data_IF_249852425914
#
_entry.id   IF_249852425914
#
_cell.length_a   1.000
_cell.length_b   1.000
_cell.length_c   1.000
_cell.angle_alpha   90.00
_cell.angle_beta   90.00
_cell.angle_gamma   90.00
#
_symmetry.space_group_name_H-M   'P 1'
#
loop_
_entity.id
_entity.type
_entity.pdbx_description
1 polymer ?
#
# COMPACT_ATOMS: atom_id res chain seq x y z
N UNK A 1 -21.34 4.83 -29.50
CA UNK A 1 -21.72 3.27 -30.42
C UNK A 1 -22.05 2.44 -28.80
N UNK A 2 -22.73 1.97 -28.71
CA UNK A 2 -23.06 1.39 -27.99
C UNK A 2 -22.80 -0.24 -27.82
N UNK A 3 -22.10 -0.53 -27.07
CA UNK A 3 -21.57 -2.35 -27.21
C UNK A 3 -22.68 -3.19 -27.20
N UNK A 4 -22.93 -4.39 -27.95
CA UNK A 4 -24.36 -4.77 -27.78
C UNK A 4 -23.67 -6.07 -26.93
N UNK A 5 -24.72 -6.32 -26.28
CA UNK A 5 -24.62 -7.60 -25.19
C UNK A 5 -23.77 -8.66 -25.62
N UNK A 6 -24.15 -9.24 -26.54
CA UNK A 6 -23.07 -10.21 -27.25
C UNK A 6 -22.29 -9.82 -27.90
N UNK A 7 -21.46 -8.80 -28.21
CA UNK A 7 -20.22 -8.46 -27.97
C UNK A 7 -20.20 -8.20 -26.51
N UNK A 8 -20.22 -7.94 -25.37
CA UNK A 8 -19.87 -7.46 -23.96
C UNK A 8 -19.70 -9.38 -23.59
N UNK A 9 -20.64 -10.18 -23.84
CA UNK A 9 -20.30 -11.78 -23.70
C UNK A 9 -18.85 -12.56 -23.77
N UNK A 10 -18.82 -11.71 -24.87
CA UNK A 10 -17.92 -12.65 -25.92
C UNK A 10 -16.54 -11.90 -25.30
N UNK A 11 -16.50 -10.55 -24.99
CA UNK A 11 -15.61 -9.34 -24.56
C UNK A 11 -15.01 -9.95 -22.92
N UNK A 12 -15.75 -10.58 -22.31
CA UNK A 12 -16.04 -11.12 -20.86
C UNK A 12 -15.45 -12.54 -21.22
N UNK A 13 -15.87 -13.31 -21.75
CA UNK A 13 -15.56 -14.41 -22.22
C UNK A 13 -13.59 -14.36 -22.26
N UNK A 14 -13.22 -13.57 -23.40
CA UNK A 14 -11.90 -13.34 -23.46
C UNK A 14 -11.20 -12.83 -22.37
N UNK A 15 -11.67 -12.28 -21.73
CA UNK A 15 -11.23 -11.85 -20.77
C UNK A 15 -10.92 -12.69 -18.90
N UNK A 16 -11.88 -13.57 -19.11
CA UNK A 16 -11.96 -14.68 -18.39
C UNK A 16 -12.68 -13.79 -17.49
N UNK A 17 -14.25 -13.76 -17.36
CA UNK A 17 -14.54 -12.97 -16.43
C UNK A 17 -16.28 -13.15 -16.62
N UNK A 18 -16.68 -14.66 -16.92
CA UNK A 18 -17.86 -15.32 -16.93
C UNK A 18 -18.24 -15.22 -15.89
N UNK A 19 -20.01 -15.30 -15.37
CA UNK A 19 -20.47 -15.65 -14.83
C UNK A 19 -20.45 -17.55 -15.41
N UNK A 20 -20.89 -18.37 -14.09
CA UNK A 20 -21.42 -19.59 -14.07
C UNK A 20 -23.07 -19.63 -15.15
N UNK A 21 -23.37 -18.72 -15.05
CA UNK A 21 -25.02 -18.61 -15.70
C UNK A 21 -25.05 -18.16 -17.36
N UNK A 22 -23.69 -17.11 -17.34
CA UNK A 22 -22.89 -16.41 -18.90
C UNK A 22 -22.08 -17.60 -19.04
N UNK A 23 -21.41 -18.42 -18.69
CA UNK A 23 -20.96 -19.59 -19.41
C UNK A 23 -21.84 -20.63 -20.57
N UNK A 24 -23.26 -20.68 -19.93
CA UNK A 24 -24.07 -21.50 -20.93
C UNK A 24 -24.33 -20.72 -21.78
N UNK A 25 -24.56 -19.30 -21.26
CA UNK A 25 -25.13 -18.29 -22.77
C UNK A 25 -24.16 -18.48 -23.53
N UNK A 26 -23.24 -18.01 -23.45
CA UNK A 26 -22.09 -17.95 -24.09
C UNK A 26 -21.71 -19.51 -25.11
N UNK A 27 -21.76 -20.69 -24.86
CA UNK A 27 -21.82 -21.96 -25.54
C UNK A 27 -22.77 -21.85 -26.45
N UNK A 28 -24.35 -21.27 -25.75
CA UNK A 28 -25.15 -21.03 -26.98
C UNK A 28 -25.11 -20.00 -28.17
N UNK A 29 -24.26 -19.29 -27.64
CA UNK A 29 -24.06 -18.00 -28.62
C UNK A 29 -22.72 -18.72 -29.63
N UNK A 30 -21.88 -19.61 -29.34
CA UNK A 30 -20.58 -20.08 -29.64
C UNK A 30 -21.37 -21.29 -30.86
N UNK A 31 -21.97 -21.75 -30.44
CA UNK A 31 -22.67 -22.72 -31.15
C UNK A 31 -23.60 -22.37 -32.20
N UNK A 32 -24.03 -21.57 -31.84
CA UNK A 32 -25.13 -20.49 -33.12
C UNK A 32 -24.20 -19.36 -33.56
N UNK A 33 -22.95 -19.06 -33.44
CA UNK A 33 -22.41 -17.78 -34.22
C UNK A 33 -20.99 -18.58 -33.78
N UNK A 34 -20.58 -19.43 -34.57
CA UNK A 34 -18.53 -19.52 -33.98
C UNK A 34 -17.90 -18.66 -35.17
N UNK A 35 -18.43 -18.22 -36.22
CA UNK A 35 -17.51 -16.69 -36.72
C UNK A 35 -17.13 -15.57 -36.07
N UNK A 36 -18.41 -14.88 -35.76
CA UNK A 36 -19.05 -14.00 -34.71
C UNK A 36 -17.44 -14.36 -33.69
N UNK A 37 -17.82 -15.24 -32.64
CA UNK A 37 -16.87 -15.56 -31.26
C UNK A 37 -15.19 -15.63 -32.15
N UNK A 38 -15.04 -16.46 -33.02
CA UNK A 38 -13.57 -16.03 -33.67
C UNK A 38 -12.83 -14.97 -34.08
N UNK A 39 -14.14 -13.88 -34.59
CA UNK A 39 -13.30 -12.87 -35.10
C UNK A 39 -12.99 -12.06 -34.17
N UNK A 40 -13.86 -11.67 -32.92
CA UNK A 40 -13.53 -10.82 -31.77
C UNK A 40 -12.49 -12.05 -30.83
N UNK A 41 -11.94 -12.90 -30.81
CA UNK A 41 -11.10 -13.85 -30.18
C UNK A 41 -9.54 -13.00 -31.39
N UNK A 42 -9.64 -12.98 -32.72
CA UNK A 42 -8.81 -13.31 -33.37
C UNK A 42 -8.60 -11.53 -33.34
N UNK A 43 -9.29 -10.66 -33.28
CA UNK A 43 -9.18 -8.77 -32.87
C UNK A 43 -8.80 -8.91 -31.67
N UNK A 44 -8.84 -9.84 -30.61
CA UNK A 44 -8.46 -9.39 -29.48
C UNK A 44 -6.80 -10.34 -29.09
N UNK A 45 -6.10 -11.06 -29.90
CA UNK A 45 -4.86 -11.61 -30.51
C UNK A 45 -4.39 -10.90 -30.74
N UNK A 46 -4.38 -10.01 -32.17
CA UNK A 46 -3.89 -8.95 -32.73
C UNK A 46 -3.50 -7.77 -32.05
N UNK A 47 -4.16 -7.69 -31.56
CA UNK A 47 -4.14 -6.35 -30.32
C UNK A 47 -3.10 -6.44 -29.13
N UNK A 48 -3.46 -7.78 -28.76
CA UNK A 48 -2.42 -8.19 -27.68
C UNK A 48 -1.26 -8.44 -28.31
N UNK A 49 -1.14 -9.14 -29.44
CA UNK A 49 0.34 -9.26 -30.45
C UNK A 49 0.61 -7.81 -30.86
N UNK A 50 -0.11 -7.22 -30.81
CA UNK A 50 0.61 -5.87 -31.43
C UNK A 50 0.97 -4.63 -30.15
N UNK A 51 0.83 -4.89 -29.06
CA UNK A 51 0.69 -4.62 -27.62
C UNK A 51 2.02 -4.89 -27.38
N UNK A 52 2.42 -6.69 -27.38
CA UNK A 52 3.86 -7.55 -27.26
C UNK A 52 4.73 -6.88 -27.55
N UNK A 53 4.49 -6.94 -29.28
CA UNK A 53 5.65 -6.37 -29.97
C UNK A 53 6.11 -4.82 -29.78
N UNK A 54 5.82 -4.20 -29.49
CA UNK A 54 5.96 -2.92 -28.62
C UNK A 54 6.53 -2.57 -27.32
N UNK A 55 6.73 -4.09 -26.64
CA UNK A 55 7.13 -4.56 -25.08
C UNK A 55 9.06 -4.90 -26.00
N UNK A 56 9.89 -4.18 -25.32
CA UNK A 56 11.39 -4.16 -25.19
C UNK A 56 11.72 -5.26 -24.35
N UNK A 57 11.78 -6.69 -24.71
CA UNK A 57 11.47 -7.95 -23.72
C UNK A 57 12.80 -8.09 -22.81
N UNK A 58 13.99 -7.44 -22.86
CA UNK A 58 15.78 -7.12 -22.89
C UNK A 58 16.01 -6.31 -21.78
N UNK A 59 14.99 -6.05 -21.14
CA UNK A 59 15.47 -5.10 -19.84
C UNK A 59 15.33 -6.04 -18.83
N UNK A 60 16.61 -6.07 -18.35
CA UNK A 60 16.81 -6.53 -16.49
C UNK A 60 15.89 -5.83 -15.73
N UNK A 61 14.84 -6.46 -15.13
CA UNK A 61 14.09 -5.92 -13.98
C UNK A 61 14.99 -5.30 -12.84
N UNK A 62 15.13 -4.09 -12.37
CA UNK A 62 15.50 -3.48 -11.81
C UNK A 62 15.49 -3.56 -10.39
N UNK A 63 16.16 -5.19 -9.32
CA UNK A 63 15.56 -5.48 -8.42
C UNK A 63 14.93 -6.33 -8.51
N UNK A 64 14.96 -7.69 -9.82
CA UNK A 64 14.26 -8.62 -9.80
C UNK A 64 14.28 -9.33 -8.09
N UNK A 65 15.50 -9.53 -7.73
CA UNK A 65 15.51 -10.23 -6.52
C UNK A 65 14.49 -9.76 -5.53
N UNK A 66 14.42 -8.51 -5.43
CA UNK A 66 13.02 -8.07 -4.36
C UNK A 66 11.65 -8.26 -4.78
N UNK A 67 11.84 -8.07 -5.87
CA UNK A 67 10.10 -8.41 -6.27
C UNK A 67 10.06 -9.83 -5.87
N UNK A 68 11.16 -10.88 -7.05
CA UNK A 68 11.28 -12.31 -6.30
C UNK A 68 10.69 -12.43 -4.80
N UNK A 69 11.09 -11.58 -3.99
CA UNK A 69 11.41 -12.36 -2.63
C UNK A 69 9.81 -11.95 -2.18
N UNK A 70 9.58 -11.19 -2.44
CA UNK A 70 7.69 -10.07 -1.91
C UNK A 70 6.95 -11.18 -3.01
N UNK A 71 7.25 -12.02 -4.03
CA UNK A 71 6.30 -12.82 -4.06
C UNK A 71 5.94 -13.89 -3.28
N UNK A 72 7.37 -14.58 -3.36
CA UNK A 72 7.66 -15.50 -2.29
C UNK A 72 6.64 -15.51 -0.94
N UNK A 73 7.48 -14.30 -0.16
CA UNK A 73 6.68 -13.85 0.86
C UNK A 73 5.08 -14.01 1.00
N UNK A 74 4.47 -13.15 -0.08
CA UNK A 74 3.20 -13.12 0.00
C UNK A 74 2.64 -14.82 -0.56
N UNK A 75 3.35 -15.60 -0.95
CA UNK A 75 2.72 -16.95 -1.30
C UNK A 75 2.89 -17.60 -0.32
N UNK A 76 4.05 -17.76 0.86
CA UNK A 76 3.62 -18.14 1.90
C UNK A 76 3.07 -17.84 3.13
N UNK A 77 2.95 -16.88 2.99
CA UNK A 77 1.64 -15.96 3.34
C UNK A 77 -0.10 -17.01 3.68
N UNK A 78 -0.15 -16.75 1.88
CA UNK A 78 -1.43 -17.49 1.67
C UNK A 78 -1.74 -18.93 2.10
N UNK A 79 -0.22 -19.63 1.94
CA UNK A 79 -0.47 -21.19 2.40
C UNK A 79 -0.42 -21.01 3.94
N UNK A 80 0.54 -20.32 4.68
CA UNK A 80 0.13 -20.52 6.17
C UNK A 80 -1.44 -20.01 6.83
N UNK A 81 -1.93 -18.69 5.44
CA UNK A 81 -3.16 -18.39 6.17
C UNK A 81 -4.67 -19.14 6.04
N UNK A 82 -4.23 -20.54 5.40
CA UNK A 82 -4.82 -21.56 4.89
C UNK A 82 -4.38 -22.93 6.14
N UNK A 83 -3.97 -22.80 6.59
CA UNK A 83 -3.27 -23.92 8.00
C UNK A 83 -4.11 -23.90 9.62
N UNK A 84 -4.44 -22.32 9.59
CA UNK A 84 -4.46 -21.83 10.43
C UNK A 84 -5.97 -21.77 10.94
N UNK A 85 -6.48 -22.69 11.10
CA UNK A 85 -7.58 -22.90 11.89
C UNK A 85 -7.38 -24.33 12.83
N UNK A 86 -6.89 -24.13 13.94
CA UNK A 86 -6.38 -25.13 15.26
C UNK A 86 -6.60 -24.44 16.62
N UNK A 87 -7.50 -23.92 17.17
CA UNK A 87 -7.45 -23.39 18.55
C UNK A 87 -6.39 -23.67 19.69
N UNK A 88 -5.87 -22.14 19.85
CA UNK A 88 -5.57 -21.81 20.63
C UNK A 88 -5.59 -21.25 21.88
N UNK A 89 -6.76 -21.32 21.73
CA UNK A 89 -7.93 -20.72 22.49
C UNK A 89 -8.27 -21.99 23.65
N UNK A 90 -8.44 -23.39 23.80
CA UNK A 90 -8.63 -24.13 24.82
C UNK A 90 -7.73 -24.65 25.47
N UNK A 91 -6.53 -24.16 25.03
CA UNK A 91 -5.46 -24.27 26.27
C UNK A 91 -5.29 -23.55 27.34
N UNK A 92 -5.67 -22.18 27.32
CA UNK A 92 -5.55 -21.11 28.36
C UNK A 92 -7.28 -21.93 29.47
N UNK A 93 -7.58 -22.05 29.08
CA UNK A 93 -9.32 -22.05 30.39
C UNK A 93 -8.76 -23.23 31.07
N UNK A 94 -7.96 -24.13 30.82
CA UNK A 94 -7.21 -24.84 31.83
C UNK A 94 -6.63 -24.98 33.65
N UNK A 95 -6.20 -23.54 33.20
CA UNK A 95 -5.45 -23.15 34.06
C UNK A 95 -6.58 -21.83 35.31
N UNK A 96 -7.55 -22.41 35.01
CA UNK A 96 -8.55 -21.87 36.29
C UNK A 96 -9.56 -22.07 36.87
N UNK A 97 -9.40 -23.38 37.14
CA UNK A 97 -10.11 -24.42 37.90
C UNK A 97 -9.52 -24.67 39.17
N UNK A 98 -7.84 -24.02 39.60
CA UNK A 98 -7.27 -24.30 40.72
C UNK A 98 -7.53 -23.56 41.73
N UNK A 99 -7.88 -23.87 43.00
CA UNK A 99 -8.19 -23.33 44.05
C UNK A 99 -6.86 -22.25 44.67
N UNK A 100 -5.54 -22.71 44.45
CA UNK A 100 -4.41 -22.34 45.08
C UNK A 100 -3.97 -20.79 44.32
N UNK A 101 -4.50 -20.60 43.48
CA UNK A 101 -3.72 -19.07 42.62
C UNK A 101 -4.16 -17.91 42.93
N UNK A 102 -4.91 -18.10 43.83
CA UNK A 102 -5.51 -16.59 43.89
C UNK A 102 -4.94 -15.46 44.52
N UNK A 103 -3.84 -16.36 45.46
CA UNK A 103 -3.04 -15.25 46.23
C UNK A 103 -1.62 -14.80 45.98
N UNK A 104 -1.10 -15.68 44.48
CA UNK A 104 -0.26 -15.17 43.90
C UNK A 104 -0.65 -13.69 42.40
N UNK A 105 -2.10 -14.04 42.45
CA UNK A 105 -2.77 -12.79 41.32
C UNK A 105 -2.77 -11.67 42.00
N UNK A 106 -2.92 -11.32 43.28
CA UNK A 106 -3.36 -10.20 43.93
C UNK A 106 -1.51 -9.80 44.06
N UNK A 107 -0.54 -10.18 44.39
CA UNK A 107 0.29 -9.80 44.39
C UNK A 107 0.90 -9.07 42.88
N UNK A 108 1.10 -9.97 42.30
CA UNK A 108 0.67 -9.80 40.87
C UNK A 108 -0.09 -8.14 39.92
N UNK A 109 -1.17 -8.30 40.55
CA UNK A 109 -1.82 -6.57 40.37
C UNK A 109 -1.18 -5.86 40.81
N UNK A 110 -1.00 -5.99 42.45
CA UNK A 110 -0.30 -5.00 43.01
C UNK A 110 1.02 -4.61 42.31
N UNK A 111 1.98 -5.04 41.93
CA UNK A 111 2.95 -4.86 40.96
C UNK A 111 2.66 -4.31 39.91
N UNK A 112 1.63 -4.51 38.80
CA UNK A 112 1.36 -3.76 37.84
C UNK A 112 0.74 -2.57 37.77
N UNK A 113 0.11 -2.65 38.96
CA UNK A 113 -0.77 -1.08 39.89
C UNK A 113 0.60 0.00 40.45
N UNK A 114 1.66 -0.92 40.58
CA UNK A 114 2.70 0.06 41.14
C UNK A 114 3.74 0.39 40.44
N UNK A 115 3.83 -0.33 39.08
CA UNK A 115 4.97 -0.07 38.15
C UNK A 115 4.21 0.40 36.70
N UNK A 116 2.74 1.03 36.35
CA UNK A 116 1.85 1.62 35.81
C UNK A 116 2.17 3.49 36.40
N UNK A 117 2.60 3.69 37.81
CA UNK A 117 2.63 4.95 38.26
C UNK A 117 4.09 5.78 37.44
N UNK A 118 4.37 5.34 36.87
CA UNK A 118 5.39 6.12 36.06
C UNK A 118 5.14 6.29 34.52
N UNK A 119 3.30 5.67 34.22
CA UNK A 119 2.97 6.59 33.22
C UNK A 119 2.30 8.24 33.35
N UNK A 120 3.50 8.57 33.34
CA UNK A 120 3.57 10.41 33.03
C UNK A 120 2.48 10.47 31.98
N UNK A 121 1.02 10.88 32.22
CA UNK A 121 -0.05 11.34 30.87
C UNK A 121 0.43 12.75 30.68
N UNK A 122 1.56 12.47 29.40
CA UNK A 122 2.38 13.55 28.61
C UNK A 122 1.46 13.17 27.51
N UNK A 123 0.41 14.46 26.84
CA UNK A 123 -0.18 14.51 25.84
C UNK A 123 1.21 14.36 24.90
N UNK A 124 1.47 13.25 24.34
CA UNK A 124 2.18 13.54 23.26
C UNK A 124 2.20 12.38 22.60
N UNK A 125 2.32 12.83 20.95
CA UNK A 125 2.07 12.00 19.46
C UNK A 125 3.34 10.88 19.95
N UNK A 126 3.23 9.55 19.96
CA UNK A 126 4.06 8.54 20.46
C UNK A 126 4.54 7.85 18.73
N UNK A 127 5.36 7.59 18.51
CA UNK A 127 5.76 7.72 16.86
C UNK A 127 5.82 5.95 16.97
N UNK A 128 5.14 5.27 16.28
CA UNK A 128 4.98 4.12 16.33
C UNK A 128 6.05 2.97 15.17
N UNK A 129 6.44 3.75 14.24
CA UNK A 129 7.33 3.22 13.26
C UNK A 129 8.11 4.00 12.32
N UNK A 130 9.13 3.95 12.20
CA UNK A 130 9.97 5.23 11.58
C UNK A 130 10.99 3.87 10.61
N UNK A 131 11.05 4.94 8.66
CA UNK A 131 11.14 3.99 8.19
C UNK A 131 12.21 5.08 7.13
N UNK A 132 13.90 4.62 6.65
CA UNK A 132 14.42 5.15 5.71
C UNK A 132 14.65 4.64 4.45
N UNK A 133 14.36 4.76 3.60
CA UNK A 133 14.49 4.08 2.42
C UNK A 133 15.57 4.45 1.68
N UNK A 134 16.62 4.81 2.77
CA UNK A 134 17.92 4.83 1.95
C UNK A 134 18.81 4.35 3.02
N UNK A 135 19.53 2.93 2.63
CA UNK A 135 20.13 2.17 3.69
C UNK A 135 21.58 2.54 4.01
N UNK A 136 21.83 4.02 3.18
CA UNK A 136 23.35 4.56 4.45
C UNK A 136 22.36 5.43 5.28
N UNK A 137 21.86 6.10 5.30
CA UNK A 137 20.63 6.50 6.59
C UNK A 137 20.31 5.46 7.78
N UNK A 138 20.73 5.74 9.24
CA UNK A 138 19.96 5.23 10.20
C UNK A 138 19.31 6.35 10.62
N UNK A 139 18.48 5.71 11.14
CA UNK A 139 17.23 6.58 12.33
C UNK A 139 18.17 5.93 13.62
N UNK A 140 18.81 7.09 14.33
CA UNK A 140 19.29 6.75 15.82
C UNK A 140 18.15 7.02 17.17
N UNK A 141 17.60 7.82 16.77
CA UNK A 141 16.17 7.92 17.99
C UNK A 141 15.21 8.47 16.91
N UNK A 142 13.81 8.34 17.61
CA UNK A 142 12.48 9.27 17.39
C UNK A 142 11.40 9.50 18.80
N UNK A 143 11.40 10.17 18.54
CA UNK A 143 10.71 10.91 20.06
C UNK A 143 10.11 12.02 20.38
N UNK A 144 9.28 12.48 21.24
CA UNK A 144 9.51 13.76 21.82
C UNK A 144 10.33 14.28 22.61
N UNK A 145 10.49 15.33 22.06
CA UNK A 145 11.48 15.79 22.81
C UNK A 145 11.24 17.26 23.74
N UNK A 146 10.84 17.66 24.93
CA UNK A 146 10.31 18.31 25.62
C UNK A 146 10.95 19.87 25.71
N UNK A 147 12.17 19.78 25.45
CA UNK A 147 12.96 21.00 25.41
C UNK A 147 12.86 21.79 23.81
N UNK A 148 12.84 20.81 22.93
CA UNK A 148 12.28 21.35 21.56
C UNK A 148 10.50 21.85 21.81
N UNK A 149 10.03 21.12 22.39
CA UNK A 149 8.67 20.86 22.63
C UNK A 149 7.89 20.30 21.09
N UNK A 150 8.48 18.97 20.37
CA UNK A 150 8.30 18.93 19.53
C UNK A 150 8.60 17.20 18.96
N UNK A 151 8.36 16.25 18.27
CA UNK A 151 8.76 15.04 17.93
C UNK A 151 10.41 15.02 16.96
N UNK A 152 11.54 14.75 17.73
CA UNK A 152 12.71 14.87 16.72
C UNK A 152 13.18 13.43 16.47
N UNK A 153 13.53 13.53 15.09
CA UNK A 153 13.85 11.88 14.82
C UNK A 153 15.58 12.42 14.64
N UNK A 154 16.58 11.66 15.14
CA UNK A 154 18.05 11.87 14.82
C UNK A 154 18.03 10.94 13.68
N UNK A 155 18.85 11.23 13.19
CA UNK A 155 19.58 10.14 11.29
C UNK A 155 21.11 10.53 11.97
N UNK A 156 21.52 9.21 11.38
CA UNK A 156 22.90 9.48 10.68
C UNK A 156 23.37 8.61 9.46
N UNK A 157 24.69 9.14 8.60
CA UNK A 157 24.42 9.05 7.54
C UNK A 157 23.90 9.86 5.87
N UNK A 158 23.24 11.15 6.76
CA UNK A 158 23.29 12.07 5.91
C UNK A 158 24.47 12.68 5.34
N UNK A 159 24.86 12.87 3.77
CA UNK A 159 25.56 14.01 3.52
C UNK A 159 25.62 15.46 3.92
N UNK A 160 26.40 15.70 4.15
CA UNK A 160 26.86 17.33 5.01
C UNK A 160 26.42 17.98 3.92
N UNK A 161 25.47 19.22 4.24
CA UNK A 161 24.98 20.03 3.51
C UNK A 161 25.74 21.23 3.52
N UNK A 162 26.79 21.87 2.45
CA UNK A 162 27.64 22.99 2.37
C UNK A 162 27.20 23.84 3.25
N UNK A 163 28.21 24.70 4.00
CA UNK A 163 27.47 26.20 4.66
C UNK A 163 27.30 26.90 3.20
N UNK A 164 27.94 27.23 2.45
CA UNK A 164 27.28 28.07 0.61
C UNK A 164 25.91 27.75 0.10
N UNK A 165 25.12 27.01 1.19
CA UNK A 165 23.70 25.92 0.27
C UNK A 165 22.89 27.34 0.63
N UNK A 166 22.66 28.07 -0.32
CA UNK A 166 21.29 29.43 0.04
C UNK A 166 20.08 28.40 0.01
N UNK A 167 19.57 28.21 0.95
CA UNK A 167 17.95 27.99 0.90
C UNK A 167 17.37 28.80 0.82
N UNK A 168 16.81 29.35 -0.65
CA UNK A 168 15.77 29.87 -1.16
C UNK A 168 14.37 29.36 -0.52
N UNK A 169 13.99 29.36 0.61
CA UNK A 169 12.96 29.10 1.04
C UNK A 169 11.29 29.78 0.33
N UNK A 170 10.95 29.40 -0.10
CA UNK A 170 10.06 29.87 -1.27
C UNK A 170 8.87 28.62 0.37
N UNK A 171 8.13 30.17 0.63
CA UNK A 171 7.11 29.91 1.79
C UNK A 171 6.06 29.20 1.55
N UNK A 172 5.61 28.03 0.90
CA UNK A 172 4.46 27.83 0.30
C UNK A 172 3.24 27.87 1.59
N UNK A 173 2.17 28.67 1.43
CA UNK A 173 1.31 28.67 2.50
C UNK A 173 -0.07 28.39 2.08
N UNK A 174 -0.50 27.81 0.79
CA UNK A 174 -1.59 27.70 0.40
C UNK A 174 -1.38 26.73 -0.63
N UNK A 175 -2.34 25.61 -0.97
CA UNK A 175 -2.66 25.23 -2.31
C UNK A 175 -3.70 24.85 -2.72
N UNK A 176 -4.01 24.75 -4.10
CA UNK A 176 -5.42 24.88 -4.42
C UNK A 176 -5.55 23.61 -6.05
N UNK A 177 -6.42 23.05 -5.74
CA UNK A 177 -6.66 21.47 -6.61
C UNK A 177 -7.36 21.48 -7.91
N UNK A 178 -7.49 21.46 -9.13
CA UNK A 178 -8.41 21.67 -10.44
C UNK A 178 -8.36 20.81 -10.55
N UNK A 179 -9.79 20.06 -10.37
CA UNK A 179 -10.22 18.66 -11.20
C UNK A 179 -9.43 17.46 -11.08
N UNK A 180 -9.80 16.30 -11.43
CA UNK A 180 -9.40 15.15 -11.44
C UNK A 180 -9.53 14.78 -13.38
N UNK A 181 -8.32 14.67 -14.40
CA UNK A 181 -6.97 14.49 -13.51
C UNK A 181 -6.53 15.43 -13.49
N UNK A 182 -6.12 16.43 -12.83
CA UNK A 182 -5.86 17.75 -12.33
C UNK A 182 -4.45 18.04 -11.71
N UNK A 183 -4.66 19.43 -11.71
CA UNK A 183 -3.29 20.59 -10.92
C UNK A 183 -3.41 21.00 -9.79
N UNK A 184 -2.70 20.46 -8.83
CA UNK A 184 -2.46 21.03 -8.10
C UNK A 184 -1.35 22.64 -8.08
N UNK A 185 -1.74 23.74 -7.74
CA UNK A 185 -0.63 25.03 -7.58
C UNK A 185 -0.60 25.20 -6.07
N UNK A 186 0.64 25.67 -5.84
CA UNK A 186 1.20 26.15 -4.92
C UNK A 186 1.66 27.34 -5.03
N UNK A 187 1.19 28.16 -3.56
CA UNK A 187 1.14 29.69 -3.69
C UNK A 187 1.69 30.26 -2.51
N UNK A 188 2.60 31.03 -2.65
CA UNK A 188 3.48 32.08 -1.69
C UNK A 188 2.65 32.76 -0.66
N UNK A 189 3.06 33.77 0.23
CA UNK A 189 2.57 34.61 1.34
C UNK A 189 1.81 35.88 -0.07
N UNK A 190 2.25 36.09 -1.10
CA UNK A 190 1.94 36.83 -2.00
C UNK A 190 1.41 36.66 -2.50
N UNK A 191 0.56 35.50 -2.64
CA UNK A 191 -0.93 34.96 -3.71
C UNK A 191 -0.06 34.00 -5.54
N UNK A 192 1.26 34.14 -5.32
CA UNK A 192 1.88 33.58 -6.45
C UNK A 192 2.18 32.38 -6.20
N UNK A 193 1.87 31.48 -7.73
CA UNK A 193 2.13 30.40 -7.91
C UNK A 193 3.67 30.41 -7.86
N UNK A 194 3.78 29.19 -6.99
CA UNK A 194 5.46 28.94 -6.92
C UNK A 194 5.38 27.15 -7.36
N UNK A 195 4.69 26.45 -7.41
CA UNK A 195 4.85 25.48 -8.04
C UNK A 195 3.68 24.70 -8.34
N UNK A 196 3.66 23.98 -9.83
CA UNK A 196 2.45 23.07 -10.26
C UNK A 196 2.95 22.02 -10.40
N UNK A 197 2.04 20.83 -9.38
CA UNK A 197 1.81 19.29 -9.74
C UNK A 197 0.69 18.98 -10.21
N UNK A 198 1.16 17.93 -11.45
CA UNK A 198 0.35 16.94 -11.72
C UNK A 198 0.06 15.98 -11.49
N UNK A 199 -1.26 15.57 -10.73
CA UNK A 199 -2.06 14.78 -9.85
C UNK A 199 -2.69 13.79 -10.85
N UNK A 200 -2.90 12.63 -10.72
CA UNK A 200 -3.84 11.54 -11.25
C UNK A 200 -5.19 11.90 -10.77
N UNK A 201 -5.50 10.67 -10.94
CA UNK A 201 -7.09 10.17 -10.68
C UNK A 201 -7.92 10.31 -9.28
N UNK A 202 -6.72 9.79 -8.45
CA UNK A 202 -6.62 9.32 -7.25
C UNK A 202 -5.67 10.95 -6.58
N UNK A 203 -5.53 11.55 -7.12
CA UNK A 203 -4.30 12.71 -6.36
C UNK A 203 -3.10 12.52 -6.20
N UNK A 204 -2.62 11.40 -6.06
CA UNK A 204 -1.46 11.34 -6.29
C UNK A 204 -0.15 12.01 -7.56
N UNK A 205 1.04 12.50 -6.88
CA UNK A 205 1.99 12.84 -7.88
C UNK A 205 2.58 12.13 -9.04
N UNK A 206 1.53 12.91 -10.68
CA UNK A 206 2.50 11.76 -11.84
C UNK A 206 4.31 11.65 -11.53
N UNK A 207 4.58 10.29 -10.55
CA UNK A 207 6.24 10.32 -10.88
C UNK A 207 6.17 9.03 -12.04
N UNK A 208 6.87 9.68 -12.84
CA UNK A 208 7.50 9.04 -14.35
C UNK A 208 9.08 8.23 -13.79
#
# INVERSE_FOLDING_TARGET
MTMTEKEELVTRWIDGELSPDQELEFKQLEEADPDFCASFKAASEDLRESVLSGFHSEMEVPHGDFFNSQIEKRIRQSYAKKSESSSVLSAAIIWIKSPFTWVAASAFCLLLVLSNKNLDQGIGSTVVSTYSPDPSVSIVSAGYNEEAGATVIKLEGLERIPDDTDFSVNHIVSYDRQGPPGFVHFYNKQDEVVYIMETDEYGLPNVF
#
